data_IF_764844323677
#
_entry.id   IF_764844323677
#
_cell.length_a   1.000
_cell.length_b   1.000
_cell.length_c   1.000
_cell.angle_alpha   90.00
_cell.angle_beta   90.00
_cell.angle_gamma   90.00
#
_symmetry.space_group_name_H-M   'P 1'
#
loop_
_entity.id
_entity.type
_entity.pdbx_description
1 polymer ?
#
# COMPACT_ATOMS: atom_id res chain seq x y z
N UNK A 1 -11.21 125.27 18.92
CA UNK A 1 -9.91 124.70 19.06
C UNK A 1 -10.54 123.26 20.01
N UNK A 2 -10.41 122.28 19.67
CA UNK A 2 -10.77 121.18 19.68
C UNK A 2 -10.33 119.70 19.20
N UNK A 3 -8.82 119.23 19.52
CA UNK A 3 -8.48 117.92 19.00
C UNK A 3 -9.31 116.74 19.38
N UNK A 4 -9.90 116.20 18.70
CA UNK A 4 -10.20 114.77 18.71
C UNK A 4 -9.42 113.47 18.88
N UNK A 5 -8.76 112.62 19.31
CA UNK A 5 -7.66 112.02 19.49
C UNK A 5 -8.62 110.54 19.27
N UNK A 6 -8.49 109.97 17.93
CA UNK A 6 -8.90 108.65 17.68
C UNK A 6 -8.11 107.76 18.05
N UNK A 7 -8.87 106.88 19.34
CA UNK A 7 -8.26 105.38 19.38
C UNK A 7 -8.29 104.33 18.73
N UNK A 8 -6.96 103.95 17.84
CA UNK A 8 -7.50 102.55 17.11
C UNK A 8 -7.47 101.34 18.12
N UNK A 9 -8.91 101.09 17.94
CA UNK A 9 -8.54 99.67 18.33
C UNK A 9 -7.92 98.05 17.62
N UNK A 10 -6.65 97.92 18.12
CA UNK A 10 -6.31 96.46 17.41
C UNK A 10 -6.87 95.53 17.56
N UNK A 11 -7.72 94.87 16.70
CA UNK A 11 -7.90 93.63 16.87
C UNK A 11 -7.15 92.77 16.81
N UNK A 12 -6.72 91.95 17.78
CA UNK A 12 -5.76 90.61 17.89
C UNK A 12 -6.86 89.51 16.77
N UNK A 13 -6.26 89.45 15.89
CA UNK A 13 -6.65 88.29 14.79
C UNK A 13 -6.20 86.93 15.54
N UNK A 14 -6.88 86.19 16.10
CA UNK A 14 -6.58 84.86 16.56
C UNK A 14 -6.57 83.86 15.81
N UNK A 15 -5.41 83.36 16.31
CA UNK A 15 -4.62 82.20 15.49
C UNK A 15 -5.73 81.19 15.18
N UNK A 16 -5.75 80.81 13.88
CA UNK A 16 -6.18 79.76 13.98
C UNK A 16 -5.69 78.22 14.49
N UNK A 17 -6.80 77.52 14.76
CA UNK A 17 -6.62 76.47 15.73
C UNK A 17 -5.91 75.38 15.07
N UNK A 18 -5.02 75.58 14.89
CA UNK A 18 -4.35 73.98 13.83
C UNK A 18 -5.30 72.56 14.46
N UNK A 19 -5.73 71.71 13.69
CA UNK A 19 -6.25 70.82 13.79
C UNK A 19 -5.68 69.55 13.98
N UNK A 20 -5.71 69.42 15.11
CA UNK A 20 -5.21 67.90 15.88
C UNK A 20 -5.49 66.62 14.63
N UNK A 21 -6.45 66.32 13.50
CA UNK A 21 -6.84 65.57 13.59
C UNK A 21 -6.06 65.06 12.37
N UNK A 22 -4.90 65.02 11.70
CA UNK A 22 -4.06 64.63 11.25
C UNK A 22 -3.53 63.69 11.75
N UNK A 23 -3.08 63.56 13.29
CA UNK A 23 -2.14 62.72 13.52
C UNK A 23 -3.15 61.68 14.18
N UNK A 24 -4.59 61.78 14.52
CA UNK A 24 -5.31 60.14 14.61
C UNK A 24 -5.63 59.43 13.01
N UNK A 25 -5.70 60.02 12.35
CA UNK A 25 -6.16 59.71 11.04
C UNK A 25 -4.64 58.32 10.61
N UNK A 26 -3.51 59.22 10.72
CA UNK A 26 -2.08 58.21 10.42
C UNK A 26 -1.96 56.98 11.88
N UNK A 27 -2.64 56.74 13.11
CA UNK A 27 -2.24 55.95 13.68
C UNK A 27 -3.49 55.09 13.56
N UNK A 28 -4.72 55.48 13.09
CA UNK A 28 -6.28 54.47 12.45
C UNK A 28 -5.35 53.95 11.35
N UNK A 29 -4.47 54.09 10.73
CA UNK A 29 -4.39 53.37 9.54
C UNK A 29 -3.39 52.74 9.54
N UNK A 30 -2.40 53.10 10.66
CA UNK A 30 -1.02 51.95 10.81
C UNK A 30 -1.68 50.75 11.36
N UNK A 31 -2.41 51.42 12.68
CA UNK A 31 -3.74 50.06 13.63
C UNK A 31 -4.44 48.91 12.23
N UNK A 32 -4.69 49.72 11.30
CA UNK A 32 -5.71 48.72 10.12
C UNK A 32 -5.15 48.16 9.78
N UNK A 33 -3.47 48.70 8.77
CA UNK A 33 -2.24 47.92 8.04
C UNK A 33 -1.68 46.62 9.01
N UNK A 34 -1.68 47.28 9.90
CA UNK A 34 -1.14 46.06 10.91
C UNK A 34 -1.78 44.76 11.04
N UNK A 35 -3.26 45.27 11.38
CA UNK A 35 -4.38 44.11 11.21
C UNK A 35 -4.25 43.28 10.16
N UNK A 36 -4.23 43.82 9.21
CA UNK A 36 -4.62 43.34 7.95
C UNK A 36 -3.24 42.52 7.56
N UNK A 37 -1.78 42.78 7.99
CA UNK A 37 -0.90 42.34 7.60
C UNK A 37 -1.19 40.94 8.39
N UNK A 38 -1.30 40.88 9.85
CA UNK A 38 -1.43 39.80 10.65
C UNK A 38 -2.62 38.64 10.37
N UNK A 39 -3.39 39.49 9.61
CA UNK A 39 -4.24 38.28 8.90
C UNK A 39 -3.92 37.58 7.83
N UNK A 40 -2.89 38.56 7.04
CA UNK A 40 -2.78 37.91 5.86
C UNK A 40 -1.76 36.81 5.96
N UNK A 41 -0.67 37.08 7.16
CA UNK A 41 0.34 35.93 7.52
C UNK A 41 -0.48 34.93 8.11
N UNK A 42 -1.34 34.73 8.90
CA UNK A 42 -2.21 33.82 9.95
C UNK A 42 -3.13 33.18 8.54
N UNK A 43 -3.80 33.91 7.62
CA UNK A 43 -4.78 33.14 6.39
C UNK A 43 -3.90 32.85 5.42
N UNK A 44 -2.55 33.04 5.26
CA UNK A 44 -1.73 32.09 4.57
C UNK A 44 -0.99 31.13 4.67
N UNK A 45 -0.59 31.24 6.12
CA UNK A 45 -0.01 29.79 6.51
C UNK A 45 -1.04 28.57 7.13
N UNK A 46 -2.38 29.16 7.00
CA UNK A 46 -3.63 27.99 7.24
C UNK A 46 -3.58 27.65 5.70
N UNK A 47 -4.22 28.37 4.99
CA UNK A 47 -4.41 28.05 3.39
C UNK A 47 -2.67 27.16 3.14
N UNK A 48 -2.16 27.44 3.34
CA UNK A 48 -0.58 26.66 3.02
C UNK A 48 -0.38 25.24 3.90
N UNK A 49 -1.01 25.25 4.63
CA UNK A 49 -1.13 23.75 5.64
C UNK A 49 -2.20 22.93 5.00
N UNK A 50 -3.48 23.79 4.86
CA UNK A 50 -4.65 23.17 4.35
C UNK A 50 -4.57 22.44 3.24
N UNK A 51 -4.08 22.97 1.91
CA UNK A 51 -3.32 22.23 0.74
C UNK A 51 -2.50 21.09 0.38
N UNK A 52 -2.01 21.00 1.84
CA UNK A 52 -0.85 19.73 1.46
C UNK A 52 -1.39 18.56 2.08
N UNK A 53 -2.61 19.08 2.74
CA UNK A 53 -3.23 17.62 3.49
C UNK A 53 -4.04 16.96 2.47
N UNK A 54 -3.64 16.40 1.20
CA UNK A 54 -4.64 15.82 0.08
C UNK A 54 -4.58 13.98 1.10
N UNK A 55 -5.21 13.32 2.00
CA UNK A 55 -4.93 12.24 2.54
C UNK A 55 -4.38 11.17 1.69
N UNK A 56 -3.07 10.80 1.68
CA UNK A 56 -2.55 9.63 1.29
C UNK A 56 -3.79 7.95 1.48
N UNK A 57 -4.90 8.15 1.27
CA UNK A 57 -5.45 7.09 1.36
C UNK A 57 -4.65 5.69 0.95
N UNK A 58 -3.51 5.11 2.01
CA UNK A 58 -3.16 4.36 1.88
C UNK A 58 -3.96 2.84 2.10
N UNK A 59 -4.88 2.90 0.77
CA UNK A 59 -5.81 1.66 0.68
C UNK A 59 -5.10 -0.04 0.92
N UNK A 60 -5.08 -0.40 2.08
CA UNK A 60 -4.11 -1.64 2.17
C UNK A 60 -5.30 -2.95 1.79
N UNK A 61 -5.09 -3.20 0.55
CA UNK A 61 -6.28 -4.31 0.04
C UNK A 61 -5.69 -4.94 0.84
N UNK A 62 -6.02 -5.74 1.53
CA UNK A 62 -6.07 -7.44 1.76
C UNK A 62 -5.30 -8.25 0.79
N UNK A 63 -3.65 -8.02 0.76
CA UNK A 63 -3.55 -9.60 -0.16
C UNK A 63 -3.55 -10.81 0.13
N UNK A 64 -4.62 -11.45 -0.57
CA UNK A 64 -4.46 -12.95 -0.40
C UNK A 64 -3.77 -13.86 -0.75
N UNK A 65 -2.47 -14.52 -0.54
CA UNK A 65 -1.70 -15.76 -1.10
C UNK A 65 -2.29 -17.35 -0.66
N UNK A 66 -3.22 -17.94 -1.62
CA UNK A 66 -3.30 -19.25 -1.75
C UNK A 66 -3.27 -19.56 -3.33
N UNK A 67 -3.38 -21.16 -3.15
CA UNK A 67 -3.08 -21.97 -3.65
C UNK A 67 -3.79 -23.41 -3.92
N UNK A 68 -4.14 -23.83 -4.61
CA UNK A 68 -4.62 -25.31 -5.10
C UNK A 68 -3.89 -26.50 -6.13
N UNK A 69 -3.80 -27.13 -5.48
CA UNK A 69 -3.50 -28.31 -6.39
C UNK A 69 -4.56 -29.08 -7.22
N UNK A 70 -3.73 -29.03 -8.44
CA UNK A 70 -4.41 -29.72 -9.90
C UNK A 70 -3.83 -30.83 -10.08
N UNK A 71 -4.31 -32.26 -10.33
CA UNK A 71 -3.80 -33.10 -10.62
C UNK A 71 -4.87 -34.03 -11.21
N UNK A 72 -4.75 -35.45 -12.18
CA UNK A 72 -5.14 -36.36 -12.61
C UNK A 72 -4.51 -37.30 -11.49
N UNK A 73 -5.38 -38.04 -11.20
CA UNK A 73 -5.25 -39.46 -10.86
C UNK A 73 -5.80 -40.95 -10.85
N UNK A 74 -5.21 -41.96 -11.45
CA UNK A 74 -5.65 -43.10 -12.36
C UNK A 74 -5.72 -43.91 -10.94
N UNK A 75 -6.43 -44.42 -9.39
CA UNK A 75 -6.24 -45.09 -8.86
C UNK A 75 -5.76 -46.79 -9.64
N UNK A 76 -6.30 -47.26 -10.89
CA UNK A 76 -6.31 -48.45 -11.67
C UNK A 76 -5.18 -48.66 -11.70
N UNK A 77 -4.34 -47.88 -12.17
CA UNK A 77 -3.05 -47.73 -12.29
C UNK A 77 -1.73 -47.32 -11.74
N UNK A 78 -2.50 -46.40 -10.27
CA UNK A 78 -1.51 -45.93 -9.41
C UNK A 78 -0.98 -44.98 -9.78
N UNK A 79 -1.54 -43.87 -11.46
CA UNK A 79 -0.58 -43.03 -11.83
C UNK A 79 -1.04 -41.69 -11.17
N UNK A 80 -0.27 -40.66 -10.78
CA UNK A 80 -0.50 -39.12 -11.16
C UNK A 80 0.01 -38.62 -11.88
N UNK A 81 -1.01 -37.55 -12.97
CA UNK A 81 -0.31 -37.18 -14.35
C UNK A 81 -1.08 -35.66 -13.90
N UNK A 82 -0.53 -35.05 -14.68
CA UNK A 82 -0.73 -33.73 -14.95
C UNK A 82 -0.20 -32.68 -13.71
N UNK A 83 0.66 -32.95 -12.51
CA UNK A 83 0.39 -32.15 -10.99
C UNK A 83 1.04 -30.74 -11.37
N UNK A 84 0.60 -30.27 -11.22
CA UNK A 84 0.67 -28.88 -11.01
C UNK A 84 -0.11 -27.84 -9.70
N UNK A 85 0.08 -26.38 -9.93
CA UNK A 85 -0.22 -26.00 -8.24
C UNK A 85 -0.81 -24.43 -9.24
N UNK A 86 -3.08 -24.02 -8.60
CA UNK A 86 -3.08 -23.05 -9.16
C UNK A 86 -3.15 -22.23 -8.52
N UNK A 87 -2.63 -21.14 -8.47
CA UNK A 87 -2.27 -19.63 -7.68
C UNK A 87 -3.82 -19.09 -7.61
N UNK A 88 -4.45 -19.53 -6.81
CA UNK A 88 -5.99 -19.08 -6.04
C UNK A 88 -6.27 -17.42 -5.14
N UNK A 89 -5.21 -17.25 -5.29
CA UNK A 89 -4.74 -15.63 -4.80
C UNK A 89 -4.85 -14.84 -5.14
N UNK A 90 -4.66 -13.18 -5.14
CA UNK A 90 -4.93 -11.93 -5.34
C UNK A 90 -3.33 -11.31 -5.90
N UNK A 91 -2.60 -11.60 -5.98
CA UNK A 91 -1.70 -11.28 -6.41
C UNK A 91 -0.51 -12.45 -7.09
N UNK A 92 0.23 -11.81 -7.81
CA UNK A 92 1.78 -13.11 -8.72
C UNK A 92 2.35 -13.40 -7.10
N UNK A 93 2.91 -14.63 -7.58
CA UNK A 93 3.15 -15.47 -5.96
C UNK A 93 3.99 -16.25 -6.94
N UNK A 94 5.06 -16.76 -6.24
CA UNK A 94 6.27 -17.78 -6.59
C UNK A 94 5.83 -18.63 -6.12
N UNK A 95 5.72 -20.24 -6.71
CA UNK A 95 5.13 -21.43 -6.43
C UNK A 95 6.66 -22.67 -5.88
N UNK A 96 5.72 -22.89 -4.61
CA UNK A 96 6.74 -23.94 -3.78
C UNK A 96 6.24 -25.66 -3.69
N UNK A 97 6.63 -26.34 -4.16
CA UNK A 97 6.00 -28.13 -3.79
C UNK A 97 6.73 -28.44 -2.93
N UNK A 98 6.08 -29.41 -1.52
CA UNK A 98 6.61 -30.27 -1.08
C UNK A 98 6.26 -31.41 -1.08
N UNK A 99 6.56 -32.65 -2.41
CA UNK A 99 6.04 -34.20 -2.25
C UNK A 99 6.39 -34.82 -0.87
N UNK A 100 5.25 -35.25 -0.38
CA UNK A 100 4.94 -36.12 0.64
C UNK A 100 4.77 -37.38 0.25
N UNK A 101 5.23 -38.52 0.61
CA UNK A 101 4.63 -39.53 0.67
C UNK A 101 4.44 -40.33 2.16
N UNK A 102 3.40 -41.00 1.90
CA UNK A 102 3.50 -42.30 2.78
C UNK A 102 2.53 -43.78 2.80
N UNK A 103 2.41 -44.63 3.34
CA UNK A 103 2.05 -45.51 3.12
C UNK A 103 0.56 -45.77 3.86
N UNK A 104 -0.15 -46.55 3.13
CA UNK A 104 -1.89 -46.88 3.65
C UNK A 104 -1.95 -48.11 3.71
N UNK A 105 -2.93 -48.82 4.65
CA UNK A 105 -3.55 -50.29 3.90
C UNK A 105 -4.57 -50.37 3.01
N UNK A 106 -5.07 -51.60 2.87
CA UNK A 106 -5.88 -51.72 1.66
C UNK A 106 -7.27 -51.09 1.84
N UNK A 107 -7.65 -50.31 3.12
CA UNK A 107 -8.51 -49.49 3.26
C UNK A 107 -8.22 -47.87 3.64
N UNK A 108 -7.24 -47.89 3.19
CA UNK A 108 -6.77 -46.28 2.51
C UNK A 108 -6.20 -45.95 4.10
N UNK A 109 -6.19 -46.24 4.85
CA UNK A 109 -5.25 -45.65 6.26
C UNK A 109 -4.33 -45.78 6.29
N UNK A 110 -3.71 -44.44 7.27
CA UNK A 110 -2.63 -44.68 7.25
C UNK A 110 -1.38 -45.26 8.14
N UNK A 111 -0.50 -45.76 7.56
CA UNK A 111 -0.16 -46.84 8.69
C UNK A 111 1.45 -46.83 8.94
N UNK A 112 1.59 -45.11 8.42
CA UNK A 112 3.09 -45.04 9.41
C UNK A 112 4.07 -45.56 8.18
N UNK A 113 5.65 -44.84 8.59
CA UNK A 113 6.76 -44.80 7.83
C UNK A 113 7.04 -44.28 6.55
N UNK A 114 8.40 -43.84 5.89
CA UNK A 114 8.60 -43.00 5.63
C UNK A 114 8.52 -44.27 3.96
N UNK A 115 7.87 -43.41 2.65
CA UNK A 115 7.78 -43.81 1.48
C UNK A 115 9.09 -43.26 0.52
N UNK A 116 9.28 -43.61 -0.52
CA UNK A 116 9.96 -43.08 -1.24
C UNK A 116 9.34 -42.21 -2.33
N UNK A 117 9.95 -41.05 -2.17
CA UNK A 117 9.18 -40.12 -3.42
C UNK A 117 9.56 -41.07 -4.89
N UNK A 118 8.37 -41.41 -5.80
CA UNK A 118 8.51 -41.87 -7.41
C UNK A 118 9.45 -41.06 -7.37
N UNK A 119 10.27 -41.45 -8.82
CA UNK A 119 10.99 -40.84 -9.89
C UNK A 119 9.93 -40.33 -10.73
N UNK A 120 10.73 -39.10 -10.93
CA UNK A 120 9.48 -38.53 -11.77
C UNK A 120 10.23 -37.73 -13.31
N UNK A 121 10.13 -37.39 -14.22
CA UNK A 121 10.55 -36.38 -15.02
C UNK A 121 10.13 -34.84 -14.70
N UNK A 122 10.71 -33.90 -14.00
CA UNK A 122 11.07 -32.47 -13.53
C UNK A 122 10.26 -31.63 -14.98
N UNK A 123 9.38 -31.03 -14.80
CA UNK A 123 8.67 -30.09 -15.92
C UNK A 123 9.45 -29.08 -16.09
N UNK A 124 9.69 -27.94 -17.27
CA UNK A 124 10.88 -26.96 -17.62
C UNK A 124 10.06 -25.78 -16.83
N UNK A 125 11.22 -24.78 -16.01
CA UNK A 125 10.88 -23.95 -15.37
C UNK A 125 10.77 -24.27 -13.99
N UNK A 126 10.54 -25.68 -13.78
CA UNK A 126 10.60 -25.90 -11.94
C UNK A 126 12.65 -26.34 -11.96
N UNK A 127 12.83 -26.48 -10.46
CA UNK A 127 13.95 -26.89 -10.04
C UNK A 127 13.81 -27.31 -8.74
N UNK A 128 14.89 -28.40 -8.42
CA UNK A 128 14.78 -28.83 -7.19
C UNK A 128 15.84 -28.38 -6.26
N UNK A 129 14.93 -27.83 -5.14
CA UNK A 129 16.40 -27.38 -3.83
C UNK A 129 15.86 -27.90 -2.83
N UNK A 130 16.44 -28.71 -1.94
CA UNK A 130 16.67 -29.97 -0.80
C UNK A 130 15.50 -30.47 -1.21
N UNK A 131 14.34 -30.67 -0.69
CA UNK A 131 13.04 -31.05 -0.48
C UNK A 131 11.94 -30.80 -1.33
N UNK A 132 12.44 -29.30 -1.46
CA UNK A 132 11.59 -28.63 -2.41
C UNK A 132 11.19 -27.96 -3.91
N UNK A 133 10.31 -28.26 -4.79
CA UNK A 133 10.43 -27.75 -6.13
C UNK A 133 9.73 -26.39 -6.05
N UNK A 134 10.53 -25.39 -7.10
CA UNK A 134 10.61 -24.14 -6.96
C UNK A 134 10.32 -24.32 -8.64
N UNK A 135 9.02 -23.45 -8.65
CA UNK A 135 8.93 -22.72 -10.21
C UNK A 135 9.56 -21.41 -10.40
N UNK A 136 10.23 -21.40 -11.56
CA UNK A 136 11.21 -20.02 -11.54
C UNK A 136 10.77 -18.92 -12.09
N UNK A 137 9.39 -18.75 -12.30
CA UNK A 137 8.78 -17.26 -12.75
C UNK A 137 7.73 -17.04 -11.65
N UNK A 138 6.73 -15.78 -11.70
CA UNK A 138 5.98 -15.93 -10.94
C UNK A 138 4.43 -16.43 -11.94
N UNK A 139 3.51 -16.75 -10.80
CA UNK A 139 2.23 -17.05 -11.02
C UNK A 139 0.99 -16.17 -10.97
N UNK A 140 0.49 -15.48 -12.13
CA UNK A 140 -0.37 -14.94 -11.93
C UNK A 140 -1.47 -15.08 -11.19
N UNK A 141 -2.40 -14.52 -10.74
CA UNK A 141 -4.16 -14.83 -9.95
C UNK A 141 -4.68 -15.48 -10.53
N UNK A 142 -5.24 -16.63 -10.52
CA UNK A 142 -5.85 -17.74 -11.26
C UNK A 142 -5.03 -18.19 -12.19
N UNK A 143 -4.02 -18.64 -12.50
CA UNK A 143 -3.34 -19.41 -13.23
C UNK A 143 -2.53 -20.22 -12.51
N UNK A 144 -1.76 -21.17 -13.71
CA UNK A 144 -0.94 -21.82 -13.31
C UNK A 144 0.24 -21.57 -13.79
N UNK A 145 1.52 -22.78 -13.41
CA UNK A 145 2.46 -22.74 -14.32
C UNK A 145 2.10 -22.70 -15.91
N UNK A 146 2.67 -22.21 -16.78
CA UNK A 146 3.09 -23.08 -17.86
C UNK A 146 3.80 -24.31 -17.88
N UNK A 147 3.82 -25.18 -17.10
CA UNK A 147 4.35 -26.53 -17.10
C UNK A 147 4.14 -26.96 -15.91
N UNK A 148 3.42 -28.37 -15.84
CA UNK A 148 3.52 -29.26 -14.80
C UNK A 148 4.46 -29.22 -14.00
N UNK A 149 4.52 -29.49 -13.06
CA UNK A 149 5.60 -30.39 -12.14
C UNK A 149 6.17 -31.40 -12.55
N UNK A 150 5.28 -32.11 -12.92
CA UNK A 150 5.39 -33.40 -13.90
C UNK A 150 4.19 -33.68 -14.77
N UNK A 151 4.61 -34.41 -15.75
CA UNK A 151 3.42 -34.86 -16.46
C UNK A 151 2.84 -36.63 -15.83
N UNK A 152 3.40 -37.04 -15.59
CA UNK A 152 3.38 -38.60 -15.12
C UNK A 152 3.92 -39.06 -13.65
N UNK A 153 3.25 -39.65 -12.80
CA UNK A 153 4.44 -39.94 -11.16
C UNK A 153 3.54 -41.48 -11.43
N UNK A 154 4.31 -42.22 -11.34
CA UNK A 154 3.86 -44.01 -10.44
C UNK A 154 4.13 -44.07 -9.74
N UNK A 155 2.98 -44.10 -8.39
CA UNK A 155 2.92 -44.55 -7.54
C UNK A 155 3.49 -45.98 -7.06
N UNK A 156 4.58 -46.48 -6.60
CA UNK A 156 4.81 -47.89 -5.68
C UNK A 156 3.64 -48.37 -5.24
N UNK A 157 3.08 -49.33 -5.90
CA UNK A 157 1.90 -50.24 -5.60
C UNK A 157 2.39 -51.30 -4.87
N UNK A 158 3.58 -52.09 -4.91
CA UNK A 158 4.42 -53.09 -4.34
C UNK A 158 5.23 -52.79 -3.05
N UNK A 159 4.44 -52.82 -2.34
CA UNK A 159 5.53 -52.36 -1.01
C UNK A 159 5.42 -53.81 0.07
N UNK A 160 6.48 -54.92 -0.36
CA UNK A 160 6.56 -56.03 0.93
C UNK A 160 7.30 -55.06 1.48
N UNK A 161 6.22 -55.28 3.15
CA UNK A 161 6.73 -55.61 4.51
C UNK A 161 7.77 -56.04 4.66
N UNK A 162 8.72 -55.79 4.59
CA UNK A 162 9.96 -56.67 5.09
C UNK A 162 10.91 -55.57 6.21
N UNK A 163 10.18 -55.73 7.42
CA UNK A 163 10.63 -55.62 8.67
C UNK A 163 9.70 -55.10 9.50
#
# INVERSE_FOLDING_TARGET
MYRGRYEGKHRTAAAPARKKAVRTGRLTTMVIATVLLLALTIGGTLAWLSTKDTPIQNTFLPTKVTCEVTETFDGSKGVKSNVNVKNTGTIDAFIRVKLVTYRTNDEGQHIGGAASIPSFDLGANWVQYGDYYYYTKPVAPNQTPETNLTDSMTLNSSYTDTD
#
